data_IF_639066843794
#
_entry.id   IF_639066843794
#
_cell.length_a   1.000
_cell.length_b   1.000
_cell.length_c   1.000
_cell.angle_alpha   90.00
_cell.angle_beta   90.00
_cell.angle_gamma   90.00
#
_symmetry.space_group_name_H-M   'P 1'
#
loop_
_entity.id
_entity.type
_entity.pdbx_description
1 polymer ?
#
# COMPACT_ATOMS: atom_id res chain seq x y z
N UNK A 1 3.49 -0.45 10.08
CA UNK A 1 3.52 0.03 11.01
C UNK A 1 4.03 -0.35 12.48
N UNK A 2 4.85 -0.29 12.57
CA UNK A 2 5.28 0.23 14.13
C UNK A 2 4.47 1.18 14.97
N UNK A 3 4.03 0.74 16.47
CA UNK A 3 3.59 1.71 17.26
C UNK A 3 4.56 3.16 17.19
N UNK A 4 5.68 1.89 17.64
CA UNK A 4 6.54 3.21 18.29
C UNK A 4 7.00 4.02 17.12
N UNK A 5 6.81 3.83 15.62
CA UNK A 5 7.00 4.51 14.25
C UNK A 5 6.09 5.85 14.48
N UNK A 6 4.93 5.89 15.06
CA UNK A 6 4.26 6.44 15.18
C UNK A 6 4.04 7.76 16.54
N UNK A 7 4.23 9.22 15.76
CA UNK A 7 3.79 10.16 16.62
C UNK A 7 2.80 11.19 16.56
N UNK A 8 1.89 11.80 17.33
CA UNK A 8 0.63 12.01 17.72
C UNK A 8 1.17 13.44 17.80
N UNK A 9 1.11 14.31 16.84
CA UNK A 9 1.19 16.15 16.58
C UNK A 9 0.03 16.54 16.92
N UNK A 10 -0.60 17.34 17.53
CA UNK A 10 -1.47 18.45 17.65
C UNK A 10 -2.31 18.28 18.91
N UNK A 11 -1.70 17.67 19.41
CA UNK A 11 -2.74 16.50 20.71
C UNK A 11 -3.47 17.73 21.38
N UNK A 12 -4.53 17.60 21.81
CA UNK A 12 -6.01 18.67 22.54
C UNK A 12 -4.40 19.13 24.27
N UNK A 13 -4.92 20.44 24.50
CA UNK A 13 -4.37 20.27 26.10
C UNK A 13 -4.93 19.44 26.88
N UNK A 14 -4.34 19.30 28.07
CA UNK A 14 -4.85 17.95 28.86
C UNK A 14 -5.15 16.98 28.52
N UNK A 15 -5.17 16.32 27.35
CA UNK A 15 -4.94 14.63 26.67
C UNK A 15 -3.50 14.28 26.58
N UNK A 16 -3.48 13.02 27.36
CA UNK A 16 -2.03 12.15 26.97
C UNK A 16 -2.40 11.05 25.85
N UNK A 17 -2.11 11.51 24.71
CA UNK A 17 -1.58 10.41 23.63
C UNK A 17 -1.16 8.86 24.19
N UNK A 18 -1.91 7.82 23.43
CA UNK A 18 -1.58 6.48 23.40
C UNK A 18 -1.83 6.36 22.24
N UNK A 19 -0.78 4.94 21.58
CA UNK A 19 -1.01 4.45 20.44
C UNK A 19 -1.54 2.70 21.05
N UNK A 20 -2.24 2.50 21.13
CA UNK A 20 -2.81 0.86 21.31
C UNK A 20 -2.51 -0.13 20.71
N UNK A 21 -2.10 -0.14 18.98
CA UNK A 21 -1.32 -1.19 18.27
C UNK A 21 -1.15 -0.54 17.09
N UNK A 22 -0.34 -1.48 16.49
CA UNK A 22 0.51 -0.71 15.18
C UNK A 22 -0.51 -1.22 14.23
N UNK A 23 -0.03 -0.11 13.23
CA UNK A 23 -1.02 0.48 11.93
C UNK A 23 -0.57 -1.23 11.13
N UNK A 24 -1.28 -2.51 10.56
CA UNK A 24 -1.20 -3.61 9.75
C UNK A 24 -0.84 -2.71 8.45
N UNK A 25 -0.51 -3.78 7.50
CA UNK A 25 -0.58 -3.63 6.16
C UNK A 25 -1.47 -4.22 5.75
N UNK A 26 -2.57 -3.20 5.00
CA UNK A 26 -3.79 -3.88 4.24
C UNK A 26 -4.07 -3.72 2.97
N UNK A 27 -3.02 -2.90 2.38
CA UNK A 27 -3.22 -2.71 1.04
C UNK A 27 -1.84 -2.64 0.30
N UNK A 28 -1.65 -2.65 -1.00
CA UNK A 28 -0.38 -2.48 -1.78
C UNK A 28 -1.10 -2.11 -3.26
N UNK A 29 -0.41 -1.39 -4.17
CA UNK A 29 -1.01 -1.34 -5.72
C UNK A 29 -0.03 -0.15 -6.13
N UNK A 30 0.42 0.05 -7.33
CA UNK A 30 0.84 0.79 -8.20
C UNK A 30 -0.25 2.14 -8.56
N UNK A 31 0.69 3.58 -8.47
CA UNK A 31 -0.43 4.29 -8.92
C UNK A 31 0.47 5.15 -9.64
N UNK A 32 -0.16 5.93 -10.57
CA UNK A 32 0.54 7.11 -11.60
C UNK A 32 0.54 8.58 -10.30
N UNK A 33 1.70 8.83 -10.67
CA UNK A 33 2.20 10.24 -10.36
C UNK A 33 2.11 9.56 -8.57
N UNK A 34 2.79 10.86 -8.02
CA UNK A 34 2.76 10.41 -6.34
C UNK A 34 1.54 10.73 -5.69
N UNK A 35 1.12 10.25 -4.29
CA UNK A 35 0.33 9.69 -3.66
C UNK A 35 -0.74 11.44 -3.74
N UNK A 36 -0.64 12.58 -3.77
CA UNK A 36 -1.17 13.58 -4.09
C UNK A 36 -2.28 13.68 -4.79
N UNK A 37 -1.89 12.72 -5.99
CA UNK A 37 -2.82 12.85 -7.02
C UNK A 37 -3.87 11.75 -6.81
N UNK A 38 -3.65 11.08 -6.71
CA UNK A 38 -4.78 10.31 -6.19
C UNK A 38 -4.82 9.56 -7.84
N UNK A 39 -3.63 9.00 -8.52
CA UNK A 39 -3.84 8.30 -9.72
C UNK A 39 -4.14 6.71 -9.51
N UNK A 40 -5.17 6.11 -8.31
CA UNK A 40 -5.06 4.99 -8.85
C UNK A 40 -5.03 4.23 -10.19
N UNK A 41 -4.97 3.33 -10.17
CA UNK A 41 -4.43 1.98 -11.45
C UNK A 41 -5.60 0.67 -10.81
N UNK A 42 -6.03 0.42 -12.34
CA UNK A 42 -6.73 -0.82 -11.94
C UNK A 42 -5.74 -1.82 -12.32
N UNK A 43 -5.99 -3.13 -12.05
CA UNK A 43 -5.10 -4.41 -12.33
C UNK A 43 -5.48 -4.81 -13.68
N UNK A 44 -4.67 -5.03 -14.33
CA UNK A 44 -4.73 -5.54 -15.98
C UNK A 44 -5.34 -7.03 -15.93
N UNK A 45 -5.26 -7.57 -14.63
CA UNK A 45 -5.60 -8.92 -13.98
C UNK A 45 -5.94 -9.82 -12.82
N UNK A 46 -6.52 -10.56 -12.30
CA UNK A 46 -6.67 -11.27 -11.25
C UNK A 46 -6.81 -12.45 -11.43
N UNK A 47 -5.94 -13.05 -10.32
CA UNK A 47 -5.98 -14.65 -9.84
C UNK A 47 -6.51 -14.92 -8.93
N UNK A 48 -7.15 -15.86 -8.16
CA UNK A 48 -7.49 -16.53 -6.78
C UNK A 48 -6.85 -18.20 -6.95
N UNK A 49 -5.65 -18.13 -6.14
CA UNK A 49 -5.92 -19.47 -5.46
C UNK A 49 -5.56 -19.98 -4.16
N UNK A 50 -6.13 -20.90 -3.67
CA UNK A 50 -6.44 -21.37 -2.23
C UNK A 50 -5.65 -20.26 -1.08
N UNK A 51 -6.85 -19.58 -1.00
CA UNK A 51 -7.14 -18.45 -0.40
C UNK A 51 -5.96 -17.29 -0.75
N UNK A 52 -5.19 -17.31 -1.76
CA UNK A 52 -4.50 -15.91 -1.80
C UNK A 52 -5.39 -15.38 -3.23
N UNK A 53 -4.85 -14.30 -3.47
CA UNK A 53 -5.32 -13.16 -4.46
C UNK A 53 -4.15 -12.74 -4.91
N UNK A 54 -4.03 -12.75 -6.26
CA UNK A 54 -2.63 -12.01 -7.08
C UNK A 54 -3.36 -10.89 -7.98
N UNK A 55 -2.78 -10.03 -8.04
CA UNK A 55 -3.61 -8.75 -8.76
C UNK A 55 -1.41 -8.69 -10.04
N UNK A 56 -2.03 -8.69 -11.04
CA UNK A 56 -1.44 -7.91 -12.20
C UNK A 56 -1.56 -6.76 -12.57
N UNK A 57 -0.20 -5.78 -12.53
CA UNK A 57 -0.39 -4.66 -13.17
C UNK A 57 0.41 -4.40 -14.14
N UNK A 58 0.28 -4.41 -16.11
CA UNK A 58 0.90 -4.00 -16.94
C UNK A 58 1.37 -2.55 -16.39
N UNK A 59 2.33 -2.25 -16.24
CA UNK A 59 2.98 -0.62 -16.31
C UNK A 59 3.10 -0.06 -18.29
N UNK A 60 2.36 -0.51 -19.09
CA UNK A 60 2.93 -0.33 -20.58
C UNK A 60 2.45 0.91 -20.33
N UNK A 61 3.17 2.05 -20.99
CA UNK A 61 2.50 3.36 -21.51
C UNK A 61 2.93 4.39 -20.98
N UNK A 62 2.77 6.05 -21.33
CA UNK A 62 3.42 6.82 -20.18
C UNK A 62 2.87 7.36 -19.08
N UNK A 63 3.50 7.34 -17.96
CA UNK A 63 4.04 7.40 -17.14
C UNK A 63 4.34 9.26 -16.90
N UNK A 64 4.14 10.54 -16.74
CA UNK A 64 4.91 11.57 -17.27
C UNK A 64 5.21 12.31 -15.58
N UNK A 65 4.29 11.52 -15.00
CA UNK A 65 4.51 11.58 -13.46
C UNK A 65 5.47 10.87 -12.80
N UNK A 66 6.04 9.73 -13.13
CA UNK A 66 6.39 8.42 -12.63
C UNK A 66 5.27 7.27 -12.14
N UNK A 67 5.85 6.64 -12.47
CA UNK A 67 5.15 4.99 -11.61
C UNK A 67 5.81 5.21 -10.35
N UNK A 68 4.50 4.82 -9.12
CA UNK A 68 4.64 4.83 -8.08
C UNK A 68 4.41 3.70 -7.02
N UNK A 69 4.69 3.36 -6.35
CA UNK A 69 4.24 2.24 -5.25
C UNK A 69 3.62 2.79 -4.30
N UNK A 70 2.52 2.37 -3.87
CA UNK A 70 1.83 2.98 -2.53
C UNK A 70 1.38 1.04 -1.60
N UNK A 71 1.74 2.00 -0.58
CA UNK A 71 1.32 0.71 0.49
C UNK A 71 0.37 1.23 2.10
N UNK A 72 -0.97 1.16 1.86
CA UNK A 72 -1.59 1.21 2.80
C UNK A 72 -1.41 0.54 4.00
N UNK A 73 -2.04 1.15 5.14
CA UNK A 73 -1.25 0.36 6.53
C UNK A 73 -2.68 1.37 7.31
N UNK A 74 -2.95 0.22 8.19
CA UNK A 74 -4.44 0.31 8.66
C UNK A 74 -5.56 -0.27 8.57
N UNK A 75 -6.51 -0.43 9.12
CA UNK A 75 -7.81 -1.58 8.50
C UNK A 75 -8.20 -0.92 7.10
N UNK A 76 -8.30 0.62 7.24
CA UNK A 76 -8.60 1.87 5.87
C UNK A 76 -8.05 2.21 4.88
N UNK A 77 -6.41 1.87 5.34
CA UNK A 77 -5.61 2.51 4.94
C UNK A 77 -5.26 4.40 5.88
N UNK A 78 -5.47 4.15 7.16
CA UNK A 78 -5.06 5.06 7.82
C UNK A 78 -4.05 6.33 7.47
N UNK A 79 -2.84 5.51 6.74
CA UNK A 79 -1.95 5.91 6.69
C UNK A 79 -1.41 4.96 5.16
N UNK A 80 -0.42 6.13 4.28
CA UNK A 80 -0.35 5.59 3.07
C UNK A 80 1.10 5.81 3.03
N UNK A 81 2.03 4.95 2.52
CA UNK A 81 3.45 5.19 2.27
C UNK A 81 3.37 5.18 1.08
N UNK A 82 4.40 5.71 -0.04
CA UNK A 82 4.39 5.43 -1.19
C UNK A 82 5.79 6.08 -1.86
N UNK A 83 6.72 5.34 -2.86
CA UNK A 83 7.89 5.63 -3.33
C UNK A 83 7.77 5.34 -4.51
N UNK A 84 8.24 6.32 -5.34
CA UNK A 84 8.58 6.20 -6.66
C UNK A 84 9.18 4.99 -7.36
N UNK A 85 8.75 4.42 -8.53
CA UNK A 85 9.70 2.67 -8.94
C UNK A 85 10.57 3.58 -10.15
N UNK A 86 11.34 2.21 -10.42
CA UNK A 86 12.36 2.90 -11.42
C UNK A 86 11.27 2.71 -12.64
N UNK A 87 11.55 3.43 -13.73
CA UNK A 87 11.14 3.81 -14.78
C UNK A 87 10.68 2.33 -15.67
N UNK A 88 11.76 1.70 -15.40
CA UNK A 88 12.21 0.64 -16.29
C UNK A 88 10.76 -0.85 -16.16
N UNK A 89 10.22 -0.32 -14.90
CA UNK A 89 9.26 -1.71 -14.05
C UNK A 89 8.10 -1.50 -15.33
N UNK A 90 8.15 -2.47 -15.80
CA UNK A 90 6.89 -2.75 -16.78
C UNK A 90 5.56 -3.53 -16.49
N UNK A 91 5.61 -4.99 -15.45
CA UNK A 91 4.55 -5.10 -14.39
C UNK A 91 5.04 -5.68 -13.19
N UNK A 92 4.14 -5.16 -12.17
CA UNK A 92 4.11 -5.87 -10.93
C UNK A 92 2.78 -6.81 -10.72
N UNK A 93 3.05 -7.75 -9.96
CA UNK A 93 2.56 -8.53 -9.40
C UNK A 93 2.08 -8.72 -7.94
N UNK A 94 1.39 -8.51 -7.32
CA UNK A 94 0.79 -8.21 -6.06
C UNK A 94 0.30 -9.35 -5.62
N UNK A 95 0.40 -10.38 -4.76
CA UNK A 95 -0.07 -11.47 -4.02
C UNK A 95 -0.79 -11.58 -2.32
N UNK A 96 -1.70 -11.33 -3.03
CA UNK A 96 -2.43 -11.21 -0.92
C UNK A 96 -3.06 -12.80 -0.66
N UNK A 97 -2.22 -12.40 0.82
CA UNK A 97 -2.91 -13.56 1.45
C UNK A 97 -3.47 -12.71 3.16
N UNK A 98 -4.41 -13.56 3.86
CA UNK A 98 -5.12 -12.79 5.03
C UNK A 98 -4.14 -13.39 5.87
N UNK A 99 -3.62 -12.01 6.87
CA UNK A 99 -2.38 -11.68 7.95
C UNK A 99 -3.28 -12.58 8.94
N UNK A 100 -2.58 -12.67 9.99
CA UNK A 100 -2.73 -13.28 11.65
C UNK A 100 -3.82 -12.63 12.24
N UNK A 101 -3.57 -10.93 12.05
CA UNK A 101 -4.37 -9.82 13.29
C UNK A 101 -5.30 -9.68 11.87
N UNK A 102 -6.33 -8.98 12.47
CA UNK A 102 -7.56 -8.05 12.00
C UNK A 102 -7.07 -7.14 11.15
N UNK A 103 -7.83 -7.02 9.84
CA UNK A 103 -7.89 -6.11 8.55
C UNK A 103 -5.84 -6.21 7.95
N UNK A 104 -5.24 -7.14 8.61
CA UNK A 104 -3.99 -7.13 8.40
C UNK A 104 -3.93 -8.39 6.33
N UNK A 105 -2.97 -7.90 5.66
CA UNK A 105 -2.40 -8.41 4.65
C UNK A 105 -0.90 -8.74 4.60
N UNK A 106 -0.84 -10.35 4.23
CA UNK A 106 0.75 -9.92 4.16
C UNK A 106 0.72 -10.58 2.52
N UNK A 107 1.26 -9.52 1.86
CA UNK A 107 1.18 -8.96 0.46
C UNK A 107 3.08 -9.07 0.21
N UNK A 108 2.92 -10.51 -1.07
CA UNK A 108 4.49 -10.42 -1.66
C UNK A 108 4.04 -9.53 -2.77
N UNK A 109 5.11 -8.85 -2.97
CA UNK A 109 5.22 -7.46 -4.09
C UNK A 109 6.62 -7.84 -4.93
N UNK A 110 6.45 -8.44 -6.26
CA UNK A 110 7.15 -8.44 -7.26
C UNK A 110 6.84 -7.27 -8.40
N UNK A 111 8.13 -6.69 -9.11
CA UNK A 111 7.82 -5.80 -9.40
C UNK A 111 8.84 -5.25 -10.56
N UNK A 112 8.92 -5.81 -12.24
CA UNK A 112 10.31 -5.69 -12.92
C UNK A 112 9.72 -4.97 -14.89
#
# INVERSE_FOLDING_TARGET
MPAASISLTGVPAGWTPYIDSPLYLSAAAPIDGAPQRRGQLVPSGERKKKGKTTLSYRLEGRYPDGKWLQCSYGVHGEVTLSRRMDDSVSLCEFTYRKGSKAGQNEIDIDCR
#
